data_IF_875136180285
#
_entry.id   IF_875136180285
#
_cell.length_a   1.000
_cell.length_b   1.000
_cell.length_c   1.000
_cell.angle_alpha   90.00
_cell.angle_beta   90.00
_cell.angle_gamma   90.00
#
_symmetry.space_group_name_H-M   'P 1'
#
loop_
_entity.id
_entity.type
_entity.pdbx_description
1 polymer ?
#
# COMPACT_ATOMS: atom_id res chain seq x y z
N UNK A 1 -20.43 -2.45 -14.32
CA UNK A 1 -19.46 -2.09 -13.34
C UNK A 1 -19.60 0.04 -14.01
N UNK A 2 -19.74 0.24 -15.34
CA UNK A 2 -20.25 1.40 -15.68
C UNK A 2 -20.80 2.16 -14.52
N UNK A 3 -22.08 1.66 -14.85
CA UNK A 3 -23.32 2.18 -14.44
C UNK A 3 -23.34 2.13 -13.11
N UNK A 4 -22.98 1.15 -12.13
CA UNK A 4 -22.73 1.33 -10.38
C UNK A 4 -21.89 2.49 -10.24
N UNK A 5 -20.50 2.57 -10.79
CA UNK A 5 -19.75 3.36 -10.44
C UNK A 5 -20.24 5.18 -10.83
N UNK A 6 -21.38 5.57 -11.41
CA UNK A 6 -21.69 6.57 -12.20
C UNK A 6 -22.89 6.87 -10.97
N UNK A 7 -23.76 5.90 -10.66
CA UNK A 7 -25.34 6.29 -10.84
C UNK A 7 -25.39 5.68 -9.09
N UNK A 8 -24.62 4.65 -7.91
CA UNK A 8 -24.65 4.50 -7.11
C UNK A 8 -24.74 5.49 -6.05
N UNK A 9 -25.74 5.98 -5.20
CA UNK A 9 -25.33 7.18 -4.04
C UNK A 9 -24.16 7.41 -2.89
N UNK A 10 -23.77 6.12 -3.25
CA UNK A 10 -22.44 5.72 -2.36
C UNK A 10 -21.55 4.91 -3.55
N UNK A 11 -20.22 5.30 -3.61
CA UNK A 11 -19.50 4.84 -4.40
C UNK A 11 -19.10 3.23 -4.24
N UNK A 12 -19.54 2.40 -5.14
CA UNK A 12 -19.71 0.89 -5.01
C UNK A 12 -18.12 0.34 -4.43
N UNK A 13 -16.73 0.91 -3.61
CA UNK A 13 -16.03 0.65 -3.22
C UNK A 13 -16.10 -0.21 -1.24
N UNK A 14 -15.19 -1.49 -1.35
CA UNK A 14 -14.77 -1.39 -0.04
C UNK A 14 -13.47 -1.51 0.07
N UNK A 15 -13.08 -0.81 1.40
CA UNK A 15 -11.67 -0.81 1.90
C UNK A 15 -11.14 -1.67 2.50
N UNK A 16 -12.14 -2.38 3.27
CA UNK A 16 -11.40 -3.71 3.35
C UNK A 16 -11.24 -4.93 2.50
N UNK A 17 -11.46 -4.87 1.50
CA UNK A 17 -10.59 -5.83 0.70
C UNK A 17 -9.41 -5.34 0.37
N UNK A 18 -9.31 -4.26 0.49
CA UNK A 18 -7.92 -3.82 0.16
C UNK A 18 -6.85 -4.27 1.89
N UNK A 19 -7.38 -3.85 2.60
CA UNK A 19 -6.84 -4.42 3.82
C UNK A 19 -6.28 -5.85 3.39
N UNK A 20 -8.00 -6.57 3.06
CA UNK A 20 -7.04 -8.08 2.92
C UNK A 20 -5.71 -8.49 2.04
N UNK A 21 -6.05 -7.75 0.74
CA UNK A 21 -4.94 -8.17 0.04
C UNK A 21 -3.18 -7.50 0.40
N UNK A 22 -3.47 -5.71 1.21
CA UNK A 22 -2.43 -5.70 1.83
C UNK A 22 -1.82 -6.61 2.61
N UNK A 23 -2.23 -7.63 3.37
CA UNK A 23 -1.89 -7.81 4.48
C UNK A 23 -1.02 -9.17 3.24
N UNK A 24 -1.99 -10.05 2.38
CA UNK A 24 -1.42 -10.97 2.04
C UNK A 24 -0.04 -10.51 1.07
N UNK A 25 -0.12 -9.44 0.35
CA UNK A 25 1.47 -8.68 -0.06
C UNK A 25 2.28 -8.62 0.92
N UNK A 26 2.08 -8.75 1.87
CA UNK A 26 2.83 -7.89 2.72
C UNK A 26 3.68 -9.20 3.22
N UNK A 27 2.63 -10.43 3.65
CA UNK A 27 3.23 -11.68 3.96
C UNK A 27 4.07 -12.44 2.67
N UNK A 28 3.56 -12.20 1.18
CA UNK A 28 3.97 -12.72 0.27
C UNK A 28 5.72 -11.85 0.25
N UNK A 29 6.02 -10.46 0.38
CA UNK A 29 7.19 -10.18 0.05
C UNK A 29 8.11 -10.29 1.34
N UNK A 30 7.77 -10.32 2.51
CA UNK A 30 8.32 -10.76 3.61
C UNK A 30 8.97 -12.14 3.41
N UNK A 31 8.04 -13.22 2.91
CA UNK A 31 8.30 -14.63 2.45
C UNK A 31 9.75 -14.73 1.90
N UNK A 32 9.96 -13.43 0.79
CA UNK A 32 10.82 -13.52 -0.49
C UNK A 32 12.06 -12.94 0.17
N UNK A 33 11.66 -12.19 1.30
CA UNK A 33 13.39 -11.73 2.09
C UNK A 33 13.59 -12.58 2.69
N UNK A 34 13.04 -13.79 3.32
CA UNK A 34 13.19 -14.63 4.58
C UNK A 34 14.11 -15.98 3.45
N UNK A 35 14.24 -15.51 2.23
CA UNK A 35 15.15 -16.61 1.49
C UNK A 35 16.96 -15.85 1.75
N UNK A 36 16.88 -15.09 2.70
CA UNK A 36 17.85 -14.28 3.03
C UNK A 36 18.38 -13.83 4.22
N UNK A 37 18.08 -14.91 5.17
CA UNK A 37 17.67 -14.54 6.89
C UNK A 37 18.61 -13.87 7.54
N UNK A 38 19.87 -14.90 7.02
CA UNK A 38 21.46 -14.20 7.76
C UNK A 38 21.40 -12.93 7.61
N UNK A 39 21.65 -12.24 5.89
CA UNK A 39 21.29 -11.08 5.85
C UNK A 39 20.73 -9.52 6.01
N UNK A 40 19.52 -9.98 6.42
CA UNK A 40 18.65 -9.66 6.98
C UNK A 40 18.92 -8.71 8.46
N UNK A 41 19.50 -10.09 9.21
CA UNK A 41 19.97 -10.43 10.79
C UNK A 41 21.30 -9.28 10.51
N UNK A 42 21.99 -9.36 9.50
CA UNK A 42 23.22 -8.25 9.48
C UNK A 42 23.45 -7.03 9.20
N UNK A 43 22.32 -6.52 8.42
CA UNK A 43 22.19 -5.52 8.24
C UNK A 43 20.71 -4.67 8.95
N UNK A 44 19.92 -5.73 9.56
CA UNK A 44 19.03 -5.10 10.52
C UNK A 44 18.01 -4.86 10.07
N UNK A 45 16.91 -5.70 8.99
CA UNK A 45 16.34 -5.14 8.14
C UNK A 45 15.04 -6.29 8.59
N UNK A 46 13.99 -5.23 9.04
CA UNK A 46 13.08 -4.94 9.80
C UNK A 46 11.57 -4.58 9.05
N UNK A 47 10.28 -5.43 8.70
CA UNK A 47 8.95 -5.60 8.03
C UNK A 47 7.68 -5.41 9.25
N UNK A 48 8.58 -5.06 10.84
CA UNK A 48 7.66 -4.93 11.74
C UNK A 48 6.89 -3.03 11.40
N UNK A 49 7.35 -1.90 10.58
CA UNK A 49 7.05 -1.09 10.15
C UNK A 49 5.98 -1.03 9.38
N UNK A 50 5.88 -2.31 8.29
CA UNK A 50 5.24 -2.53 7.25
C UNK A 50 3.49 -2.91 7.84
N UNK A 51 3.95 -4.06 8.27
CA UNK A 51 2.97 -4.80 9.47
C UNK A 51 2.50 -4.03 10.22
N UNK A 52 2.93 -3.33 11.28
CA UNK A 52 1.82 -2.18 11.78
C UNK A 52 1.47 -1.11 10.80
N UNK A 53 1.57 -0.70 9.64
CA UNK A 53 1.01 0.28 8.98
C UNK A 53 -0.34 -0.84 8.47
N UNK A 54 -0.22 -1.44 7.41
CA UNK A 54 -1.75 -2.39 7.06
C UNK A 54 -2.38 -2.89 8.34
N UNK A 55 -1.95 -3.27 10.16
CA UNK A 55 -2.60 -3.81 11.05
C UNK A 55 -3.35 -2.59 11.06
N UNK A 56 -3.03 -1.08 11.12
CA UNK A 56 -3.70 -0.27 11.74
C UNK A 56 -4.53 0.34 10.26
N UNK A 57 -4.02 -0.10 9.08
CA UNK A 57 -5.29 0.37 7.63
C UNK A 57 -6.16 -0.57 7.88
N UNK A 58 -5.89 -1.93 8.02
CA UNK A 58 -7.38 -2.69 8.23
C UNK A 58 -8.17 -2.46 9.64
N UNK A 59 -7.56 -2.09 10.68
CA UNK A 59 -8.27 -1.46 11.58
C UNK A 59 -9.10 -0.35 11.55
N UNK A 60 -8.66 0.59 10.39
CA UNK A 60 -9.30 1.68 10.14
C UNK A 60 -10.13 1.56 8.95
N UNK A 61 -9.86 0.60 8.44
CA UNK A 61 -10.61 0.02 6.86
C UNK A 61 -11.96 -0.13 7.62
N UNK A 62 -12.12 -1.06 8.74
CA UNK A 62 -12.89 -1.56 9.58
C UNK A 62 -14.27 -0.40 10.24
N UNK A 63 -13.06 0.64 10.63
CA UNK A 63 -13.91 1.71 11.35
C UNK A 63 -14.45 2.59 10.32
N UNK A 64 -14.31 2.65 9.66
CA UNK A 64 -14.61 3.39 8.14
C UNK A 64 -15.68 2.60 7.63
N UNK A 65 -16.19 1.85 7.01
CA UNK A 65 -16.57 1.00 6.81
C UNK A 65 -17.92 0.56 8.02
N UNK A 66 -17.72 0.69 9.31
CA UNK A 66 -18.82 0.70 10.28
C UNK A 66 -19.51 1.99 9.96
N UNK A 67 -18.76 3.45 9.89
CA UNK A 67 -19.44 4.59 10.03
C UNK A 67 -20.27 5.15 8.70
N UNK A 68 -19.70 4.18 7.24
CA UNK A 68 -20.47 4.07 5.87
C UNK A 68 -22.02 3.32 6.27
N UNK A 69 -21.72 2.06 7.04
CA UNK A 69 -23.05 1.52 7.20
C UNK A 69 -23.94 2.65 8.36
N UNK A 70 -23.69 3.19 8.93
CA UNK A 70 -24.88 3.93 10.23
C UNK A 70 -24.58 5.77 9.25
N UNK A 71 -24.34 5.96 8.09
CA UNK A 71 -24.36 7.02 7.30
C UNK A 71 -25.37 7.38 7.07
N UNK A 72 -26.14 8.94 7.59
CA UNK A 72 -27.61 9.32 7.22
C UNK A 72 -26.98 9.83 5.81
N UNK A 73 -27.70 8.94 4.96
CA UNK A 73 -27.79 9.21 3.11
C UNK A 73 -28.70 10.67 2.73
N UNK A 74 -29.30 11.05 3.66
CA UNK A 74 -30.27 12.60 3.45
C UNK A 74 -29.46 13.64 3.78
N UNK A 75 -28.36 13.99 4.12
CA UNK A 75 -27.50 14.87 4.16
C UNK A 75 -26.54 14.82 3.16
N UNK A 76 -26.37 15.51 1.90
CA UNK A 76 -25.75 15.47 0.99
C UNK A 76 -24.26 15.81 1.57
N UNK A 77 -23.93 16.41 2.24
CA UNK A 77 -22.61 16.90 2.44
C UNK A 77 -21.48 15.79 3.50
N UNK A 78 -22.22 15.12 4.45
CA UNK A 78 -22.05 14.04 4.67
C UNK A 78 -21.78 12.98 3.88
N UNK A 79 -22.37 12.59 2.79
CA UNK A 79 -22.50 11.52 2.20
C UNK A 79 -21.01 11.61 0.84
N UNK A 80 -21.29 13.21 0.67
CA UNK A 80 -20.51 13.77 -0.60
C UNK A 80 -18.60 13.32 0.30
N UNK A 81 -18.99 13.76 1.16
CA UNK A 81 -17.78 13.58 2.16
C UNK A 81 -16.84 11.87 2.30
N UNK A 82 -18.01 11.18 2.08
CA UNK A 82 -17.69 9.46 2.39
C UNK A 82 -17.23 9.05 1.10
N UNK A 83 -17.82 9.72 0.17
CA UNK A 83 -17.73 9.40 -1.18
C UNK A 83 -16.81 9.94 -1.29
N UNK A 84 -15.81 11.32 -1.20
CA UNK A 84 -14.70 11.75 -1.14
C UNK A 84 -13.29 10.48 -1.07
N UNK A 85 -13.54 9.97 0.87
CA UNK A 85 -12.88 9.85 1.00
C UNK A 85 -12.59 8.03 0.19
N UNK A 86 -13.77 7.63 0.17
CA UNK A 86 -13.47 6.32 -1.10
C UNK A 86 -12.57 6.42 -2.16
N UNK A 87 -12.95 7.30 -2.96
CA UNK A 87 -12.87 7.97 -4.38
C UNK A 87 -11.28 8.22 -4.17
N UNK A 88 -10.98 9.02 -2.78
CA UNK A 88 -9.66 9.33 -2.80
C UNK A 88 -8.13 8.38 -2.28
N UNK A 89 -8.50 7.39 -1.79
CA UNK A 89 -7.86 5.83 -1.40
C UNK A 89 -7.19 5.30 -2.16
N UNK A 90 -7.42 5.02 -3.18
CA UNK A 90 -6.88 4.90 -4.13
C UNK A 90 -5.25 5.76 -4.50
N UNK A 91 -5.47 7.46 -4.79
CA UNK A 91 -4.89 8.26 -4.92
C UNK A 91 -3.80 8.27 -3.50
N UNK A 92 -4.43 7.64 -2.63
CA UNK A 92 -3.31 7.90 -1.58
C UNK A 92 -2.07 6.80 -1.93
N UNK A 93 -2.10 5.98 -2.65
CA UNK A 93 -0.88 5.24 -2.20
C UNK A 93 -0.55 5.50 -3.64
N UNK A 94 -0.26 6.57 -4.04
CA UNK A 94 0.54 7.64 -5.31
C UNK A 94 1.60 8.08 -4.56
N UNK A 95 3.03 7.84 -4.81
CA UNK A 95 4.29 8.44 -4.49
C UNK A 95 4.45 9.06 -5.52
N UNK A 96 4.64 10.63 -5.50
CA UNK A 96 5.35 11.70 -6.28
C UNK A 96 6.04 11.29 -7.12
N UNK A 97 7.46 11.27 -6.20
CA UNK A 97 8.89 10.46 -6.77
C UNK A 97 8.87 9.44 -7.86
N UNK A 98 7.57 8.37 -7.62
CA UNK A 98 7.51 7.06 -8.48
C UNK A 98 8.50 6.41 -7.76
N UNK A 99 8.74 4.97 -8.60
CA UNK A 99 9.95 4.06 -8.44
C UNK A 99 10.86 4.75 -8.71
N UNK A 100 12.35 3.98 -7.67
CA UNK A 100 13.92 3.92 -8.80
C UNK A 100 13.55 4.00 -9.98
N UNK A 101 14.49 4.74 -10.67
CA UNK A 101 14.61 5.24 -12.14
C UNK A 101 13.16 5.25 -13.06
N UNK A 102 12.07 4.91 -12.61
CA UNK A 102 10.97 4.83 -13.61
C UNK A 102 9.83 5.69 -12.58
N UNK A 103 10.04 7.35 -13.14
CA UNK A 103 8.85 8.23 -12.41
C UNK A 103 7.11 8.78 -12.54
N UNK A 104 7.22 7.38 -13.43
CA UNK A 104 5.71 7.24 -14.27
C UNK A 104 5.38 6.02 -13.42
N UNK A 105 6.05 5.40 -12.62
CA UNK A 105 5.15 4.30 -12.01
C UNK A 105 5.14 4.86 -10.41
N UNK A 106 3.70 5.32 -10.22
CA UNK A 106 3.91 5.81 -8.89
C UNK A 106 3.08 5.16 -8.05
N UNK A 107 2.53 3.83 -8.16
CA UNK A 107 1.64 3.43 -7.21
C UNK A 107 2.38 2.56 -6.12
N UNK A 108 2.47 2.41 -5.13
CA UNK A 108 3.51 2.03 -4.33
C UNK A 108 3.03 0.49 -4.09
N UNK A 109 1.59 0.04 -3.78
CA UNK A 109 1.22 -1.20 -4.40
C UNK A 109 0.83 -1.81 -4.99
N UNK A 110 0.89 -1.20 -6.06
CA UNK A 110 0.80 -2.02 -7.66
C UNK A 110 1.77 -1.52 -9.10
N UNK A 111 2.94 -1.73 -9.52
CA UNK A 111 3.39 -1.82 -10.60
C UNK A 111 3.83 -2.64 -11.28
N UNK A 112 4.26 -2.41 -12.61
CA UNK A 112 5.37 -3.36 -13.54
C UNK A 112 6.39 -3.57 -12.37
N UNK A 113 6.93 -4.41 -12.51
CA UNK A 113 8.18 -5.05 -11.61
C UNK A 113 9.68 -4.66 -12.76
N UNK A 114 10.57 -3.82 -12.35
CA UNK A 114 11.63 -3.31 -13.24
C UNK A 114 12.31 -5.17 -14.30
N UNK A 115 12.22 -6.29 -13.65
CA UNK A 115 12.47 -7.42 -14.13
C UNK A 115 11.58 -8.49 -14.71
N UNK A 116 10.11 -8.77 -14.36
CA UNK A 116 9.32 -9.33 -14.82
C UNK A 116 8.11 -7.67 -15.12
N UNK A 117 7.82 -7.56 -16.54
CA UNK A 117 6.85 -6.51 -16.36
C UNK A 117 5.32 -6.96 -17.15
N UNK A 118 4.92 -8.75 -16.78
CA UNK A 118 4.49 -9.50 -17.11
C UNK A 118 3.35 -9.90 -15.83
N UNK A 119 3.87 -10.43 -14.66
CA UNK A 119 3.84 -10.23 -13.58
C UNK A 119 3.72 -9.31 -12.66
N UNK A 120 2.34 -8.94 -12.45
CA UNK A 120 2.28 -7.53 -11.93
C UNK A 120 2.78 -8.34 -10.18
N UNK A 121 3.78 -7.59 -9.85
CA UNK A 121 3.83 -7.67 -8.28
C UNK A 121 3.71 -6.48 -7.52
N UNK A 122 3.26 -7.16 -6.32
CA UNK A 122 3.10 -6.03 -5.26
C UNK A 122 4.05 -5.43 -4.22
N UNK A 123 4.34 -4.67 -4.13
CA UNK A 123 5.13 -3.95 -3.64
C UNK A 123 6.08 -3.66 -4.31
N UNK A 124 6.45 -3.39 -5.63
CA UNK A 124 7.65 -3.46 -6.48
C UNK A 124 8.76 -2.74 -6.34
N UNK A 125 8.71 -1.84 -5.68
CA UNK A 125 10.31 -1.14 -4.76
C UNK A 125 10.69 -2.45 -3.80
N UNK A 126 10.01 -2.90 -3.22
CA UNK A 126 10.84 -3.67 -2.35
C UNK A 126 11.15 -4.61 -3.00
N UNK A 127 10.11 -5.39 -4.34
CA UNK A 127 10.63 -6.97 -4.46
C UNK A 127 11.71 -6.37 -5.56
N UNK A 128 11.67 -4.97 -6.46
CA UNK A 128 12.85 -5.08 -7.04
C UNK A 128 14.44 -4.71 -6.12
N UNK A 129 14.31 -4.06 -5.22
CA UNK A 129 15.59 -3.89 -4.12
C UNK A 129 15.75 -5.02 -3.83
N UNK A 130 15.00 -6.30 -3.18
CA UNK A 130 15.56 -7.30 -3.23
C UNK A 130 15.42 -8.21 -4.18
N UNK A 131 15.70 -8.60 -5.46
CA UNK A 131 15.89 -8.98 -6.72
C UNK A 131 17.56 -8.87 -6.93
N UNK A 132 17.74 -7.35 -6.91
CA UNK A 132 18.35 -6.29 -7.32
C UNK A 132 19.97 -6.91 -6.32
N UNK A 133 19.69 -7.04 -4.88
CA UNK A 133 20.85 -7.57 -3.90
C UNK A 133 21.84 -8.35 -4.01
N UNK A 134 21.76 -9.23 -5.44
CA UNK A 134 23.76 -10.05 -5.23
C UNK A 134 24.20 -8.97 -6.71
N UNK A 135 23.25 -8.35 -7.33
CA UNK A 135 23.88 -7.50 -8.58
C UNK A 135 24.86 -6.35 -8.42
N UNK A 136 24.96 -5.98 -7.20
CA UNK A 136 25.29 -4.85 -6.11
C UNK A 136 26.65 -5.29 -5.99
N UNK A 137 27.67 -3.77 -6.44
CA UNK A 137 28.95 -4.01 -5.71
C UNK A 137 28.97 -4.23 -4.01
N UNK A 138 28.47 -3.11 -3.18
CA UNK A 138 28.20 -3.25 -2.18
C UNK A 138 27.25 -3.61 -1.42
N UNK A 139 27.05 -4.51 -0.71
CA UNK A 139 26.08 -5.26 -0.08
C UNK A 139 25.70 -4.18 0.79
N UNK A 140 26.26 -3.43 1.27
CA UNK A 140 25.07 -2.83 2.57
C UNK A 140 24.45 -1.63 1.96
N UNK A 141 24.94 -0.86 0.74
CA UNK A 141 24.02 -0.04 0.00
C UNK A 141 22.91 -0.92 -0.43
N UNK A 142 22.75 -2.33 -1.02
CA UNK A 142 21.66 -2.65 -1.84
C UNK A 142 20.77 -3.16 -0.52
N UNK A 143 21.14 -3.30 0.87
CA UNK A 143 20.53 -3.37 1.71
C UNK A 143 19.63 -2.17 2.64
N UNK A 144 20.36 -1.14 2.31
CA UNK A 144 20.24 0.29 2.62
C UNK A 144 18.49 0.47 1.81
N UNK A 145 18.95 0.09 0.46
CA UNK A 145 18.13 0.03 -0.69
C UNK A 145 16.55 -0.44 -0.21
N UNK A 146 16.50 -1.74 0.09
CA UNK A 146 15.44 -2.25 0.60
C UNK A 146 14.97 -2.00 2.25
N UNK A 147 15.62 -1.88 2.99
CA UNK A 147 15.23 -0.87 4.11
C UNK A 147 14.45 0.95 3.40
N UNK A 148 14.75 1.35 2.96
CA UNK A 148 14.27 2.48 2.50
C UNK A 148 12.89 2.40 1.93
N UNK A 149 13.22 0.99 1.02
CA UNK A 149 11.74 0.62 -0.10
C UNK A 149 10.23 0.25 1.11
N UNK A 150 10.89 -0.35 2.24
CA UNK A 150 9.96 -1.14 3.79
C UNK A 150 9.63 0.29 4.00
N UNK A 151 10.47 1.68 4.08
CA UNK A 151 9.84 2.94 5.30
C UNK A 151 9.00 3.81 4.07
N UNK A 152 9.41 3.41 2.66
CA UNK A 152 8.21 4.26 1.94
C UNK A 152 7.02 3.41 2.06
N UNK A 153 7.10 1.88 1.49
CA UNK A 153 5.79 0.82 1.64
C UNK A 153 4.50 1.18 2.85
N UNK A 154 5.46 1.12 4.27
CA UNK A 154 5.09 1.52 5.35
C UNK A 154 4.23 2.76 5.93
N UNK A 155 4.95 3.79 5.14
CA UNK A 155 4.61 5.20 5.02
C UNK A 155 3.72 5.62 4.48
N UNK A 156 3.36 5.00 3.14
CA UNK A 156 2.41 5.00 2.03
C UNK A 156 1.48 4.51 2.48
N UNK A 157 1.35 3.23 3.58
CA UNK A 157 -0.27 2.11 3.71
C UNK A 157 -0.69 2.92 4.90
N UNK A 158 0.48 3.60 5.99
CA UNK A 158 -0.30 4.81 7.14
C UNK A 158 -0.78 5.52 7.02
N UNK A 159 -0.36 6.44 5.66
CA UNK A 159 -0.65 7.45 4.94
C UNK A 159 -2.18 7.46 4.36
N UNK A 160 -2.33 6.42 3.80
CA UNK A 160 -3.50 5.85 3.53
C UNK A 160 -4.36 5.48 4.37
N UNK A 161 -3.99 5.01 4.86
CA UNK A 161 -4.88 4.51 6.62
C UNK A 161 -5.71 6.11 7.01
N UNK A 162 -4.73 7.03 7.08
CA UNK A 162 -4.90 8.55 7.17
C UNK A 162 -6.22 9.02 6.55
N UNK A 163 -6.32 8.57 5.36
CA UNK A 163 -7.42 9.47 4.59
C UNK A 163 -8.86 8.57 4.90
N UNK A 164 -8.47 7.68 5.23
CA UNK A 164 -10.17 6.80 5.92
C UNK A 164 -10.41 6.83 7.43
N UNK A 165 -9.74 8.14 7.91
CA UNK A 165 -9.84 8.63 9.57
C UNK A 165 -11.24 9.42 9.88
N UNK A 166 -11.51 9.99 10.68
CA UNK A 166 -12.39 10.69 11.04
C UNK A 166 -12.11 12.21 10.52
N UNK A 167 -13.42 12.62 9.69
CA UNK A 167 -12.67 14.27 9.37
C UNK A 167 -13.68 15.23 10.57
N UNK A 168 -12.52 15.79 10.99
CA UNK A 168 -12.76 16.99 11.34
C UNK A 168 -13.66 18.11 11.10
#
# INVERSE_FOLDING_TARGET
MVFELASSTVLPFDCQDYAAVLKIYADKIYNISMRHPQEMKTYSVSFDSLFSAVKNFTEIASKFSKRLQDLDKSNPILLRIMNDQLMFLERAFIDPLGLPDRPFYRHVIYAPSSHNKYAGESFPGIYDALFDITSKADPSEAWAEVKRQISIAAFTVQAAAGTLSEVA
#
